data_IF_779712784136
#
_entry.id   IF_779712784136
#
_cell.length_a   1.000
_cell.length_b   1.000
_cell.length_c   1.000
_cell.angle_alpha   90.00
_cell.angle_beta   90.00
_cell.angle_gamma   90.00
#
_symmetry.space_group_name_H-M   'P 1'
#
loop_
_entity.id
_entity.type
_entity.pdbx_description
1 polymer ?
#
# COMPACT_ATOMS: atom_id res chain seq x y z
N UNK A 1 3.24 -23.66 11.49
CA UNK A 1 3.52 -22.79 12.36
C UNK A 1 4.86 -22.57 13.30
N UNK A 2 6.01 -23.53 12.19
CA UNK A 2 7.58 -23.38 12.81
C UNK A 2 7.75 -21.50 12.71
N UNK A 3 7.73 -20.70 12.06
CA UNK A 3 8.10 -19.27 11.65
C UNK A 3 7.59 -18.43 13.19
N UNK A 4 5.81 -18.95 13.47
CA UNK A 4 5.31 -17.89 14.31
C UNK A 4 6.04 -18.14 15.63
N UNK A 5 6.33 -19.34 15.83
CA UNK A 5 6.63 -19.60 17.29
C UNK A 5 8.11 -19.05 17.69
N UNK A 6 9.22 -19.25 16.88
CA UNK A 6 10.34 -18.30 16.83
C UNK A 6 10.37 -16.98 16.98
N UNK A 7 9.42 -15.94 16.29
CA UNK A 7 9.08 -15.03 16.66
C UNK A 7 8.53 -14.56 18.08
N UNK A 8 7.76 -15.20 18.41
CA UNK A 8 7.38 -14.57 19.94
C UNK A 8 8.10 -14.72 21.04
N UNK A 9 8.82 -16.38 20.76
CA UNK A 9 9.71 -16.41 21.83
C UNK A 9 11.09 -15.89 22.44
N UNK A 10 11.30 -14.43 20.95
CA UNK A 10 12.29 -14.00 21.33
C UNK A 10 12.15 -12.56 21.81
N UNK A 11 10.89 -11.91 21.55
CA UNK A 11 10.09 -10.40 21.69
C UNK A 11 9.36 -10.54 22.55
N UNK A 12 9.45 -9.84 23.59
CA UNK A 12 8.07 -9.04 24.65
C UNK A 12 6.93 -8.56 24.31
N UNK A 13 7.10 -8.21 23.47
CA UNK A 13 6.20 -7.84 22.30
C UNK A 13 6.11 -8.23 21.00
N UNK A 14 5.11 -8.79 20.45
CA UNK A 14 4.83 -9.40 19.03
C UNK A 14 3.40 -8.89 18.01
N UNK A 15 3.51 -8.39 16.98
CA UNK A 15 2.31 -8.70 16.07
C UNK A 15 2.75 -10.05 15.24
N UNK A 16 0.97 -10.87 15.19
CA UNK A 16 1.30 -11.94 14.15
C UNK A 16 0.19 -11.35 13.54
N UNK A 17 0.45 -11.33 12.39
CA UNK A 17 -0.78 -10.83 11.07
C UNK A 17 -1.13 -12.75 10.31
N UNK A 18 -2.26 -12.70 10.48
CA UNK A 18 -3.13 -13.82 9.54
C UNK A 18 -3.71 -12.65 8.43
N UNK A 19 -3.52 -12.57 7.60
CA UNK A 19 -2.96 -12.48 6.18
C UNK A 19 -4.26 -13.13 5.69
N UNK A 20 -5.18 -12.82 4.71
CA UNK A 20 -6.26 -13.51 3.91
C UNK A 20 -6.66 -14.79 4.33
N UNK A 21 -7.25 -14.12 5.84
CA UNK A 21 -7.96 -15.53 7.23
C UNK A 21 -9.17 -16.00 6.47
N UNK A 22 -9.50 -15.04 5.24
CA UNK A 22 -11.01 -15.63 4.64
C UNK A 22 -10.97 -15.93 3.74
N UNK A 23 -9.91 -16.12 2.73
CA UNK A 23 -9.56 -16.52 0.88
C UNK A 23 -10.06 -17.96 1.31
N UNK A 24 -11.34 -18.64 1.24
CA UNK A 24 -11.78 -19.12 0.13
C UNK A 24 -13.50 -19.58 0.90
N UNK A 25 -14.05 -19.04 -0.44
CA UNK A 25 -15.55 -19.99 -0.95
C UNK A 25 -15.04 -21.34 -1.11
N UNK A 26 -14.49 -22.03 -0.41
CA UNK A 26 -13.78 -23.60 -1.23
C UNK A 26 -12.82 -24.04 -0.09
N UNK A 27 -12.07 -23.60 0.96
CA UNK A 27 -11.03 -24.18 1.77
C UNK A 27 -11.16 -23.61 3.46
N UNK A 28 -11.90 -23.02 3.89
CA UNK A 28 -12.43 -22.76 5.16
C UNK A 28 -13.12 -24.46 5.40
N UNK A 29 -13.48 -25.44 4.35
CA UNK A 29 -13.98 -26.72 4.24
C UNK A 29 -12.40 -27.35 4.42
N UNK A 30 -11.30 -26.67 3.93
CA UNK A 30 -10.44 -27.66 4.42
C UNK A 30 -9.30 -27.39 5.58
N UNK A 31 -8.97 -26.19 6.06
CA UNK A 31 -8.68 -25.85 7.52
C UNK A 31 -9.57 -27.19 8.25
N UNK A 32 -8.65 -28.40 8.63
CA UNK A 32 -9.16 -29.23 9.62
C UNK A 32 -10.19 -28.28 10.44
N UNK A 33 -11.37 -28.85 11.24
CA UNK A 33 -12.09 -27.90 12.35
C UNK A 33 -10.80 -27.99 13.71
N UNK A 34 -9.53 -28.81 13.84
CA UNK A 34 -8.57 -28.87 14.73
C UNK A 34 -8.10 -26.85 14.39
N UNK A 35 -7.38 -26.41 13.51
CA UNK A 35 -7.14 -25.44 12.77
C UNK A 35 -8.10 -24.12 13.45
N UNK A 36 -9.44 -23.97 13.64
CA UNK A 36 -10.11 -23.22 14.25
C UNK A 36 -9.91 -23.17 15.80
N UNK A 37 -10.23 -24.42 16.39
CA UNK A 37 -10.08 -24.68 17.92
C UNK A 37 -8.53 -23.80 18.08
N UNK A 38 -7.53 -24.46 17.34
CA UNK A 38 -6.06 -23.64 18.01
C UNK A 38 -6.38 -22.25 17.48
N UNK A 39 -6.72 -21.58 16.55
CA UNK A 39 -7.27 -20.21 16.66
C UNK A 39 -8.27 -19.56 18.00
N UNK A 40 -9.27 -20.65 18.32
CA UNK A 40 -9.83 -19.76 19.30
C UNK A 40 -9.05 -20.18 20.80
N UNK A 41 -8.42 -21.29 21.07
CA UNK A 41 -7.60 -20.98 21.78
C UNK A 41 -6.34 -20.11 22.19
N UNK A 42 -6.04 -19.58 20.71
CA UNK A 42 -5.13 -18.40 20.98
C UNK A 42 -5.75 -17.44 21.42
N UNK A 43 -6.80 -16.71 20.84
CA UNK A 43 -7.70 -15.50 21.11
C UNK A 43 -8.17 -15.19 22.32
N UNK A 44 -8.30 -16.89 22.82
CA UNK A 44 -8.85 -17.09 24.14
C UNK A 44 -7.87 -16.77 25.40
N UNK A 45 -6.86 -18.13 25.71
CA UNK A 45 -6.06 -18.03 26.50
C UNK A 45 -5.28 -17.49 26.51
N UNK A 46 -4.90 -16.51 24.92
CA UNK A 46 -2.88 -16.05 24.81
C UNK A 46 -2.25 -17.01 24.72
N UNK A 47 -2.17 -18.30 24.50
CA UNK A 47 -1.90 -19.24 24.71
C UNK A 47 -2.34 -20.52 23.70
N UNK A 48 -0.78 -21.03 23.04
CA UNK A 48 -0.86 -22.18 22.13
C UNK A 48 -0.50 -23.45 22.60
N UNK A 49 -0.86 -24.87 22.88
CA UNK A 49 -0.26 -25.76 22.88
C UNK A 49 -0.27 -26.60 21.43
N UNK A 50 1.41 -26.98 21.32
CA UNK A 50 1.69 -28.11 20.18
C UNK A 50 1.51 -28.92 20.15
N UNK A 51 1.80 -30.05 19.25
CA UNK A 51 1.29 -31.40 19.14
C UNK A 51 2.44 -32.38 20.00
N UNK A 52 3.50 -31.58 20.80
CA UNK A 52 4.09 -31.86 21.67
C UNK A 52 4.35 -31.85 23.30
N UNK A 53 2.66 -30.71 23.24
CA UNK A 53 2.88 -30.76 24.52
C UNK A 53 3.45 -29.29 25.11
N UNK A 54 3.99 -28.81 24.25
CA UNK A 54 4.59 -27.36 24.84
C UNK A 54 3.99 -26.14 24.76
N UNK A 55 3.68 -25.61 25.79
CA UNK A 55 2.58 -24.16 26.18
C UNK A 55 4.01 -22.66 25.12
N UNK A 56 2.85 -21.87 24.35
CA UNK A 56 3.77 -20.61 23.39
C UNK A 56 2.96 -19.89 24.41
N UNK A 57 2.84 -18.53 25.15
CA UNK A 57 1.99 -17.76 25.59
C UNK A 57 2.27 -16.77 24.14
N UNK A 58 1.31 -15.71 24.10
CA UNK A 58 0.82 -14.99 23.34
C UNK A 58 0.28 -13.54 23.82
N UNK A 59 0.62 -13.78 25.17
CA UNK A 59 -0.02 -12.70 25.99
C UNK A 59 0.20 -11.77 25.47
N UNK A 60 1.80 -11.05 25.40
CA UNK A 60 1.96 -9.76 24.88
C UNK A 60 1.85 -9.72 23.32
N UNK A 61 0.97 -10.22 22.64
CA UNK A 61 1.07 -10.33 21.26
C UNK A 61 0.05 -9.66 20.67
N UNK A 62 0.06 -8.68 20.07
CA UNK A 62 -0.96 -8.28 18.94
C UNK A 62 -1.46 -9.43 17.50
N UNK A 63 -2.77 -9.74 17.90
CA UNK A 63 -3.02 -10.66 16.44
C UNK A 63 -4.10 -9.14 15.90
N UNK A 64 -3.51 -9.66 14.17
CA UNK A 64 -4.25 -8.91 13.09
C UNK A 64 -4.50 -10.08 12.37
N UNK A 65 -5.86 -9.99 11.65
CA UNK A 65 -6.41 -10.42 10.89
C UNK A 65 -6.81 -9.68 9.90
N UNK A 66 -6.74 -10.53 8.36
CA UNK A 66 -7.24 -9.64 7.41
C UNK A 66 -8.39 -10.50 7.02
N UNK A 67 -9.00 -10.09 6.11
CA UNK A 67 -10.19 -10.69 5.41
C UNK A 67 -10.97 -9.60 4.12
N UNK A 68 -11.12 -10.60 3.18
CA UNK A 68 -11.28 -9.66 1.62
C UNK A 68 -12.95 -9.88 1.66
N UNK A 69 -13.45 -10.49 2.99
CA UNK A 69 -14.92 -10.41 3.27
C UNK A 69 -15.81 -9.09 3.45
N UNK A 70 -16.71 -8.65 2.07
CA UNK A 70 -17.34 -7.37 2.72
C UNK A 70 -16.41 -6.59 1.46
N UNK A 71 -15.85 -7.14 0.91
CA UNK A 71 -14.73 -5.98 -0.16
C UNK A 71 -15.92 -5.49 -1.48
N UNK A 72 -17.46 -6.48 -2.13
CA UNK A 72 -18.03 -6.40 -2.64
C UNK A 72 -18.88 -5.22 -2.41
N UNK A 73 -19.07 -5.23 -1.12
CA UNK A 73 -20.21 -4.57 -0.47
C UNK A 73 -19.58 -3.01 0.05
N UNK A 74 -17.85 -2.98 0.28
CA UNK A 74 -17.40 -1.32 0.66
C UNK A 74 -17.59 -0.71 -0.88
N UNK A 75 -16.76 -1.88 -2.32
CA UNK A 75 -17.06 -1.33 -3.44
C UNK A 75 -18.18 -0.75 -4.40
N UNK A 76 -19.29 -1.43 -3.74
CA UNK A 76 -20.81 -0.87 -3.81
C UNK A 76 -20.68 0.49 -3.47
N UNK A 77 -20.72 0.55 -2.61
CA UNK A 77 -20.87 1.78 -2.05
C UNK A 77 -19.81 2.91 -2.30
N UNK A 78 -18.81 2.91 -2.58
CA UNK A 78 -17.79 3.74 -3.28
C UNK A 78 -18.38 4.21 -4.89
N UNK A 79 -19.19 3.10 -5.49
CA UNK A 79 -19.33 3.17 -6.61
C UNK A 79 -20.95 3.90 -6.84
N UNK A 80 -21.35 4.40 -5.66
CA UNK A 80 -22.73 5.28 -5.00
C UNK A 80 -23.99 4.41 -5.37
N UNK A 81 -23.74 2.55 -5.39
CA UNK A 81 -24.84 1.95 -6.03
C UNK A 81 -25.72 1.44 -4.58
N UNK A 82 -25.11 2.33 -2.79
CA UNK A 82 -26.32 2.13 -2.01
C UNK A 82 -27.27 3.04 -1.78
N UNK A 83 -27.65 3.85 -3.12
CA UNK A 83 -28.75 4.65 -3.29
C UNK A 83 -29.40 5.90 -1.81
N UNK A 84 -28.04 6.14 -2.25
CA UNK A 84 -27.86 7.65 -1.36
C UNK A 84 -28.10 8.78 -1.72
N UNK A 85 -29.05 9.65 -1.71
CA UNK A 85 -29.49 10.78 -2.08
C UNK A 85 -28.29 12.04 -1.99
N UNK A 86 -28.42 12.70 -2.58
CA UNK A 86 -27.64 13.73 -3.26
C UNK A 86 -27.30 14.83 -2.06
N UNK A 87 -26.96 14.43 -1.05
CA UNK A 87 -26.28 15.17 0.21
C UNK A 87 -24.98 14.95 -0.09
N UNK A 88 -24.26 16.85 -0.35
CA UNK A 88 -22.93 16.71 0.07
C UNK A 88 -22.27 17.00 1.26
N UNK A 89 -21.46 16.46 2.18
CA UNK A 89 -21.68 16.90 3.69
C UNK A 89 -20.79 15.60 4.08
N UNK A 90 -19.98 15.80 5.28
CA UNK A 90 -19.53 15.00 6.06
C UNK A 90 -20.26 13.95 7.18
N UNK A 91 -21.49 14.97 7.35
CA UNK A 91 -22.88 13.97 7.83
C UNK A 91 -22.83 12.55 7.17
N UNK A 92 -23.21 12.67 5.91
CA UNK A 92 -23.34 11.78 4.73
C UNK A 92 -21.88 10.55 4.46
N UNK A 93 -20.85 10.64 4.95
CA UNK A 93 -19.94 9.60 5.13
C UNK A 93 -19.82 8.93 5.74
N UNK A 94 -20.09 9.76 7.12
CA UNK A 94 -20.49 8.89 8.38
C UNK A 94 -21.74 7.71 8.45
N UNK A 95 -22.72 8.41 8.10
CA UNK A 95 -23.99 7.17 7.26
C UNK A 95 -23.29 6.28 6.19
N UNK A 96 -22.73 6.55 5.77
CA UNK A 96 -22.25 5.54 4.59
C UNK A 96 -21.29 4.35 5.04
N UNK A 97 -20.24 5.06 6.19
CA UNK A 97 -19.37 4.50 6.53
C UNK A 97 -20.45 3.24 7.52
N UNK A 98 -21.60 3.72 8.53
CA UNK A 98 -22.12 2.85 9.45
C UNK A 98 -22.60 1.59 8.73
N UNK A 99 -23.51 2.33 7.12
CA UNK A 99 -24.19 0.80 6.52
C UNK A 99 -22.54 0.27 5.90
N UNK A 100 -21.69 0.48 5.67
CA UNK A 100 -20.94 -0.16 5.10
C UNK A 100 -20.44 -1.66 6.36
N UNK A 101 -20.01 -0.82 7.27
CA UNK A 101 -19.76 -1.96 8.76
C UNK A 101 -20.66 -2.52 9.31
N UNK A 102 -22.68 -2.25 8.79
CA UNK A 102 -23.34 -3.19 8.94
C UNK A 102 -23.66 -4.36 7.88
N UNK A 103 -23.71 -3.75 6.68
CA UNK A 103 -23.42 -4.86 5.55
C UNK A 103 -22.31 -5.73 6.14
N UNK A 104 -21.14 -5.77 6.19
CA UNK A 104 -19.92 -5.97 6.85
C UNK A 104 -20.14 -7.11 7.34
N UNK A 105 -20.69 -6.50 8.63
CA UNK A 105 -20.59 -7.45 10.02
C UNK A 105 -22.10 -8.17 9.47
N UNK A 106 -23.52 -8.23 9.06
CA UNK A 106 -23.69 -9.50 8.41
C UNK A 106 -23.33 -10.50 7.50
N UNK A 107 -22.02 -10.08 6.45
CA UNK A 107 -21.59 -11.07 5.91
C UNK A 107 -20.67 -11.97 6.88
N UNK A 108 -20.03 -11.18 7.66
CA UNK A 108 -19.18 -11.92 8.84
C UNK A 108 -20.28 -12.50 9.90
N UNK A 109 -21.30 -12.58 9.89
CA UNK A 109 -22.12 -13.43 11.11
C UNK A 109 -22.80 -14.60 9.97
N UNK A 110 -22.67 -14.75 9.01
CA UNK A 110 -23.08 -15.64 7.25
C UNK A 110 -21.86 -16.40 7.46
N UNK A 111 -20.47 -15.85 7.71
CA UNK A 111 -19.24 -17.12 7.12
C UNK A 111 -18.86 -17.35 8.25
N UNK A 112 -18.70 -16.38 9.57
CA UNK A 112 -18.06 -16.98 10.82
C UNK A 112 -19.13 -17.37 12.06
N UNK A 113 -18.60 -18.22 12.69
CA UNK A 113 -19.53 -18.78 13.99
C UNK A 113 -19.29 -17.91 15.26
N UNK A 114 -20.20 -17.68 15.38
CA UNK A 114 -20.66 -16.40 16.64
C UNK A 114 -19.53 -16.94 17.51
N UNK A 115 -19.10 -17.67 18.32
CA UNK A 115 -18.08 -18.13 19.00
C UNK A 115 -16.36 -17.29 18.19
N UNK A 116 -16.49 -17.50 17.58
CA UNK A 116 -15.07 -16.81 16.70
C UNK A 116 -15.22 -15.36 17.03
N UNK A 117 -16.55 -14.82 16.27
CA UNK A 117 -16.47 -13.49 16.38
C UNK A 117 -16.84 -12.32 18.12
N UNK A 118 -17.12 -13.16 18.71
CA UNK A 118 -17.23 -13.16 20.10
C UNK A 118 -15.63 -12.58 20.78
N UNK A 119 -14.79 -13.64 19.98
CA UNK A 119 -13.15 -13.08 20.57
C UNK A 119 -12.43 -12.12 19.69
N UNK A 120 -13.15 -11.67 18.69
CA UNK A 120 -12.45 -10.49 18.63
C UNK A 120 -12.70 -9.42 18.87
N UNK A 121 -11.50 -8.49 19.56
CA UNK A 121 -11.74 -7.12 20.26
C UNK A 121 -12.59 -5.93 19.46
N UNK A 122 -12.22 -5.96 18.19
CA UNK A 122 -12.69 -4.78 17.38
C UNK A 122 -12.51 -5.20 15.73
N UNK A 123 -13.51 -5.16 15.14
CA UNK A 123 -13.46 -4.99 13.71
C UNK A 123 -13.45 -3.55 13.08
N UNK A 124 -12.37 -3.84 12.26
CA UNK A 124 -11.97 -2.27 11.48
C UNK A 124 -12.17 -2.66 9.86
N UNK A 125 -13.27 -1.82 9.52
CA UNK A 125 -13.41 -1.61 7.93
C UNK A 125 -13.00 -0.87 7.44
N UNK A 126 -12.12 -1.05 6.55
CA UNK A 126 -11.18 -0.10 5.92
C UNK A 126 -11.68 0.56 4.43
N UNK A 127 -11.76 1.87 4.53
CA UNK A 127 -12.93 2.71 3.48
C UNK A 127 -11.58 2.75 2.93
N UNK A 128 -12.87 2.83 1.02
CA UNK A 128 -12.08 2.97 -0.30
C UNK A 128 -11.08 4.14 -0.28
N UNK A 129 -9.93 3.96 -0.88
CA UNK A 129 -9.38 5.29 -1.31
C UNK A 129 -9.42 5.66 -2.12
N UNK A 130 -9.46 7.23 -1.72
CA UNK A 130 -9.89 8.49 -2.87
C UNK A 130 -8.43 8.56 -3.14
N UNK A 131 -8.74 9.46 -4.55
CA UNK A 131 -7.79 9.83 -5.43
C UNK A 131 -6.37 10.81 -4.53
N UNK A 132 -6.82 11.38 -3.76
CA UNK A 132 -5.57 12.28 -3.30
C UNK A 132 -5.06 10.91 -2.17
N UNK A 133 -5.61 10.42 -1.36
CA UNK A 133 -5.15 8.81 -0.60
C UNK A 133 -3.70 8.58 -1.54
N UNK A 134 -4.58 7.68 -2.63
CA UNK A 134 -3.29 7.15 -4.00
C UNK A 134 -2.53 8.19 -3.94
N UNK A 135 -2.65 9.53 -4.16
CA UNK A 135 -1.12 10.96 -4.34
C UNK A 135 -0.25 10.92 -3.48
N UNK A 136 -0.85 10.56 -2.03
CA UNK A 136 0.20 9.88 -0.84
C UNK A 136 0.96 8.58 -0.84
N UNK A 137 0.14 7.67 -0.83
CA UNK A 137 0.45 6.50 -1.09
C UNK A 137 1.90 6.53 -2.20
N UNK A 138 1.48 7.75 -3.58
CA UNK A 138 2.33 7.05 -4.60
C UNK A 138 3.56 7.85 -4.25
N UNK A 139 3.63 8.99 -3.60
CA UNK A 139 4.62 9.63 -2.92
C UNK A 139 5.90 9.19 -1.88
N UNK A 140 4.65 7.90 -1.05
CA UNK A 140 5.86 7.05 -0.32
C UNK A 140 6.24 6.03 -1.35
N UNK A 141 5.91 5.61 -2.42
CA UNK A 141 6.35 4.51 -3.21
C UNK A 141 7.58 5.37 -3.77
N UNK A 142 7.46 6.16 -4.47
CA UNK A 142 8.19 6.79 -5.04
C UNK A 142 9.63 7.47 -3.94
N UNK A 143 9.56 7.92 -3.21
CA UNK A 143 10.62 8.09 -2.05
C UNK A 143 11.12 6.59 -1.87
N UNK A 144 10.60 5.37 -1.83
CA UNK A 144 11.51 4.28 -1.47
C UNK A 144 11.77 3.47 -3.13
N UNK A 145 11.28 3.88 -4.08
CA UNK A 145 12.28 3.71 -5.34
C UNK A 145 13.29 4.92 -5.46
N UNK A 146 13.83 5.93 -5.01
CA UNK A 146 14.39 6.44 -5.19
C UNK A 146 15.37 6.33 -4.20
N UNK A 147 15.40 5.95 -3.38
CA UNK A 147 16.44 5.76 -2.16
C UNK A 147 17.07 4.46 -2.48
N UNK A 148 16.42 3.56 -3.08
CA UNK A 148 16.97 2.35 -3.76
C UNK A 148 18.11 2.62 -4.68
N UNK A 149 17.61 3.55 -5.54
CA UNK A 149 18.40 4.34 -6.80
C UNK A 149 19.59 5.40 -6.29
N UNK A 150 19.80 6.14 -5.35
CA UNK A 150 20.88 6.40 -5.07
C UNK A 150 21.71 6.06 -3.86
N UNK A 151 21.38 4.53 -3.64
CA UNK A 151 22.30 3.64 -3.49
C UNK A 151 23.16 2.41 -4.45
N UNK A 152 22.37 3.28 -5.48
CA UNK A 152 23.64 2.59 -7.26
C UNK A 152 23.95 3.97 -7.56
N UNK A 153 24.39 4.95 -7.03
CA UNK A 153 24.58 6.37 -7.37
C UNK A 153 23.98 6.94 -8.92
N UNK A 154 22.71 6.82 -8.24
CA UNK A 154 21.88 7.11 -9.35
C UNK A 154 20.76 8.07 -8.87
N UNK A 155 20.72 9.64 -9.62
CA UNK A 155 20.04 10.64 -8.55
C UNK A 155 18.77 10.50 -9.55
N UNK A 156 17.76 10.54 -9.29
CA UNK A 156 16.26 10.15 -10.46
C UNK A 156 15.70 11.51 -10.05
N UNK A 157 14.97 12.55 -10.75
CA UNK A 157 14.62 13.53 -10.77
C UNK A 157 13.14 13.38 -11.06
N UNK A 158 11.33 13.26 -10.58
CA UNK A 158 10.70 13.19 -11.40
C UNK A 158 9.51 14.47 -11.55
N UNK A 159 9.66 14.93 -12.47
CA UNK A 159 8.35 15.93 -13.24
C UNK A 159 7.07 15.71 -12.84
N UNK A 160 6.36 16.94 -12.21
CA UNK A 160 4.94 17.05 -12.09
C UNK A 160 4.30 15.73 -13.28
N UNK A 161 4.26 15.88 -14.42
CA UNK A 161 3.55 15.13 -15.48
C UNK A 161 3.80 13.59 -15.13
N UNK A 162 5.02 13.53 -15.12
CA UNK A 162 5.15 11.69 -14.55
C UNK A 162 4.67 11.71 -13.55
N UNK A 163 4.36 12.06 -12.49
CA UNK A 163 3.65 11.86 -11.33
C UNK A 163 2.24 12.00 -11.67
N UNK A 164 1.64 12.51 -12.15
CA UNK A 164 0.10 12.62 -12.63
C UNK A 164 -0.19 11.48 -13.50
N UNK A 165 0.91 10.81 -14.55
CA UNK A 165 0.86 10.06 -15.09
C UNK A 165 1.07 9.02 -14.86
N UNK A 166 1.32 8.30 -13.65
CA UNK A 166 1.65 7.36 -12.92
C UNK A 166 0.28 7.46 -12.41
N UNK A 167 -0.44 8.30 -11.44
CA UNK A 167 -1.59 7.85 -10.66
C UNK A 167 -2.66 7.46 -11.78
N UNK A 168 -3.16 7.96 -12.95
CA UNK A 168 -3.57 8.08 -13.51
C UNK A 168 -3.52 6.63 -14.11
N UNK A 169 -2.67 5.94 -14.46
CA UNK A 169 -2.44 4.21 -14.78
C UNK A 169 -2.85 3.74 -13.63
N UNK A 170 -2.63 4.71 -12.35
CA UNK A 170 -2.40 3.61 -11.40
C UNK A 170 -3.51 3.81 -9.89
N UNK A 171 -4.63 4.20 -10.56
CA UNK A 171 -5.68 4.82 -9.74
C UNK A 171 -6.79 3.52 -9.99
N UNK A 172 -7.14 2.73 -9.42
CA UNK A 172 -8.32 1.91 -9.93
C UNK A 172 -9.33 1.86 -8.37
N UNK A 173 -10.76 2.40 -8.61
CA UNK A 173 -11.56 2.83 -7.49
C UNK A 173 -11.86 1.21 -6.68
N UNK A 174 -11.60 0.08 -7.72
CA UNK A 174 -11.62 -1.62 -7.29
C UNK A 174 -10.86 -2.00 -7.20
N UNK A 175 -9.38 -1.45 -7.14
CA UNK A 175 -8.14 -2.71 -6.88
C UNK A 175 -7.24 -1.95 -5.91
N UNK A 176 -7.66 -0.60 -5.78
CA UNK A 176 -7.13 0.55 -4.88
C UNK A 176 -5.96 0.90 -5.44
N UNK A 177 -4.81 0.78 -4.62
CA UNK A 177 -3.31 1.25 -5.12
C UNK A 177 -2.62 -0.20 -5.50
N UNK A 178 -3.21 -0.89 -5.93
CA UNK A 178 -2.39 -2.83 -6.27
C UNK A 178 -1.78 -1.92 -7.89
N UNK A 179 -2.69 -1.39 -8.33
CA UNK A 179 -2.04 -1.09 -9.99
C UNK A 179 -1.27 -0.21 -10.17
N UNK A 180 -0.87 0.50 -8.63
CA UNK A 180 0.31 2.27 -8.52
C UNK A 180 1.79 0.95 -8.69
N UNK A 181 1.91 -0.21 -7.74
CA UNK A 181 3.10 -0.23 -7.83
C UNK A 181 3.52 -1.45 -9.09
N UNK A 182 2.68 -1.66 -9.89
CA UNK A 182 3.14 -1.99 -11.21
C UNK A 182 3.09 -0.36 -12.06
N UNK A 183 2.49 0.27 -12.30
CA UNK A 183 2.57 1.47 -12.95
C UNK A 183 3.99 2.20 -12.40
N UNK A 184 4.76 2.02 -11.05
CA UNK A 184 5.70 2.59 -10.78
C UNK A 184 6.59 1.85 -11.97
N UNK A 185 6.77 0.68 -11.09
CA UNK A 185 7.55 -0.32 -11.68
C UNK A 185 7.65 -0.59 -13.15
N UNK A 186 6.84 -0.38 -14.04
CA UNK A 186 7.05 -0.18 -15.47
C UNK A 186 7.20 0.97 -16.16
N UNK A 187 6.69 2.25 -15.38
CA UNK A 187 6.83 3.53 -16.30
C UNK A 187 8.30 3.94 -15.25
N UNK A 188 8.87 3.57 -14.34
CA UNK A 188 10.27 4.17 -13.57
C UNK A 188 11.20 3.19 -13.61
N UNK A 189 10.79 2.08 -13.38
CA UNK A 189 12.01 1.10 -12.93
C UNK A 189 12.15 0.62 -14.40
N UNK A 190 11.34 -0.29 -15.35
CA UNK A 190 12.27 -0.77 -16.65
C UNK A 190 12.41 0.09 -17.81
N UNK A 191 11.64 1.24 -17.60
CA UNK A 191 12.32 2.28 -18.76
C UNK A 191 13.66 2.98 -18.06
N UNK A 192 14.06 3.02 -16.94
CA UNK A 192 15.45 3.41 -16.44
C UNK A 192 16.47 2.36 -16.82
N UNK A 193 15.65 0.81 -16.56
CA UNK A 193 17.07 0.34 -16.66
C UNK A 193 17.12 -0.35 -18.26
N UNK A 194 16.07 -0.26 -19.22
CA UNK A 194 16.27 -0.32 -20.76
C UNK A 194 17.25 1.10 -20.90
N UNK A 195 17.11 2.32 -20.86
CA UNK A 195 17.64 3.57 -20.84
C UNK A 195 19.08 3.07 -20.62
N UNK A 196 19.57 2.36 -19.40
CA UNK A 196 20.83 2.69 -18.66
C UNK A 196 21.52 1.41 -19.79
N UNK A 197 20.85 0.29 -19.68
CA UNK A 197 21.29 -1.26 -20.74
C UNK A 197 21.86 -0.64 -21.78
N UNK A 198 20.94 0.31 -22.48
CA UNK A 198 20.93 1.01 -24.12
C UNK A 198 22.44 1.70 -23.85
N UNK A 199 22.61 2.48 -22.90
CA UNK A 199 24.06 3.49 -23.03
C UNK A 199 24.52 3.26 -21.79
N UNK A 200 24.88 1.38 -22.08
CA UNK A 200 25.78 1.08 -20.68
C UNK A 200 27.23 0.95 -21.64
N UNK A 201 27.52 1.20 -22.67
CA UNK A 201 28.75 1.49 -23.47
C UNK A 201 29.61 2.36 -22.70
N UNK A 202 28.71 4.01 -22.80
CA UNK A 202 29.52 5.10 -22.79
C UNK A 202 29.56 5.50 -21.37
N UNK A 203 29.61 4.67 -20.22
CA UNK A 203 29.61 4.92 -18.94
C UNK A 203 30.34 4.06 -18.19
N UNK A 204 31.70 4.61 -17.88
CA UNK A 204 32.32 4.32 -16.88
C UNK A 204 32.93 5.41 -15.80
N UNK A 205 32.32 5.20 -14.75
CA UNK A 205 32.46 6.14 -13.81
C UNK A 205 31.67 7.17 -13.17
N UNK A 206 30.68 8.16 -13.59
CA UNK A 206 30.20 8.66 -12.92
C UNK A 206 28.29 8.57 -12.53
N UNK A 207 28.69 9.03 -11.46
CA UNK A 207 26.79 9.67 -10.92
C UNK A 207 26.20 10.11 -11.74
N UNK A 208 24.95 9.57 -12.05
CA UNK A 208 24.25 10.23 -13.37
C UNK A 208 22.95 10.87 -12.87
N UNK A 209 22.80 11.97 -12.95
CA UNK A 209 21.61 12.62 -12.61
C UNK A 209 20.70 12.42 -13.58
N UNK A 210 19.18 11.56 -13.32
CA UNK A 210 18.07 11.24 -14.62
C UNK A 210 17.09 12.37 -14.29
N UNK A 211 16.17 13.00 -15.33
CA UNK A 211 14.93 13.50 -15.34
C UNK A 211 14.03 12.74 -15.85
N UNK A 212 13.72 12.04 -14.89
CA UNK A 212 12.28 11.65 -15.78
C UNK A 212 10.67 12.46 -16.02
N UNK A 213 10.58 12.50 -17.37
CA UNK A 213 9.21 13.53 -17.63
C UNK A 213 7.72 12.34 -18.48
N UNK A 214 6.67 12.71 -18.19
CA UNK A 214 5.91 11.93 -19.13
C UNK A 214 5.20 13.02 -20.20
N UNK A 215 5.18 12.83 -21.41
CA UNK A 215 4.52 13.64 -22.41
C UNK A 215 3.11 13.31 -22.48
N UNK A 216 2.35 14.50 -23.32
CA UNK A 216 0.98 14.07 -23.43
C UNK A 216 0.10 13.21 -24.12
N UNK A 217 1.09 12.05 -24.92
CA UNK A 217 0.46 10.87 -25.08
C UNK A 217 0.97 10.03 -24.28
N UNK A 218 1.49 9.87 -23.00
CA UNK A 218 1.96 9.74 -21.65
C UNK A 218 2.92 8.53 -21.68
N UNK A 219 3.63 8.43 -23.20
CA UNK A 219 4.91 7.94 -23.16
C UNK A 219 6.09 8.81 -21.91
N UNK A 220 6.76 7.99 -21.77
CA UNK A 220 7.67 8.40 -20.44
C UNK A 220 9.35 8.71 -21.24
N UNK A 221 9.63 9.86 -20.87
CA UNK A 221 10.67 10.58 -21.91
C UNK A 221 11.82 10.61 -20.71
N UNK A 222 13.32 10.18 -21.14
CA UNK A 222 14.36 9.85 -19.88
C UNK A 222 15.29 10.97 -20.64
N UNK A 223 15.84 12.05 -19.59
CA UNK A 223 16.53 13.12 -19.99
C UNK A 223 17.55 13.02 -18.94
N UNK A 224 18.83 12.66 -19.55
CA UNK A 224 20.25 12.14 -18.31
C UNK A 224 20.95 14.11 -18.04
N UNK A 225 20.98 13.85 -16.86
CA UNK A 225 21.48 15.41 -16.33
C UNK A 225 23.02 15.21 -16.47
N UNK A 226 23.60 15.68 -17.14
CA UNK A 226 25.15 16.18 -16.91
C UNK A 226 25.55 16.35 -16.07
N UNK A 227 26.73 15.96 -14.91
CA UNK A 227 27.23 16.32 -13.75
C UNK A 227 28.13 17.87 -13.88
N UNK A 228 27.47 18.55 -12.96
CA UNK A 228 28.23 19.18 -11.84
C UNK A 228 29.65 19.10 -12.15
N UNK A 229 30.47 19.59 -13.37
CA UNK A 229 31.44 20.13 -13.16
C UNK A 229 31.92 21.40 -14.03
N UNK A 230 31.12 22.07 -13.61
CA UNK A 230 31.77 23.40 -14.01
C UNK A 230 31.39 24.31 -13.04
N UNK A 231 32.56 24.82 -12.14
CA UNK A 231 32.12 25.57 -11.04
C UNK A 231 32.14 27.12 -12.13
N UNK A 232 31.47 27.50 -12.90
CA UNK A 232 30.76 28.78 -13.39
C UNK A 232 29.75 29.24 -14.46
N UNK A 233 28.55 29.09 -13.46
CA UNK A 233 27.49 30.11 -13.92
C UNK A 233 26.92 30.51 -12.49
N UNK A 234 27.20 30.95 -11.41
CA UNK A 234 26.57 32.27 -10.89
C UNK A 234 26.42 33.21 -11.92
N UNK A 235 25.28 33.55 -12.32
CA UNK A 235 24.69 34.23 -13.18
C UNK A 235 23.17 34.45 -13.19
N UNK A 236 22.34 33.34 -13.46
CA UNK A 236 21.05 33.43 -13.92
C UNK A 236 20.11 33.34 -13.12
N UNK A 237 20.37 32.81 -11.61
CA UNK A 237 19.16 32.78 -10.98
C UNK A 237 19.32 34.41 -9.54
N UNK A 238 19.32 35.83 -10.28
CA UNK A 238 19.73 36.73 -9.79
C UNK A 238 18.70 38.08 -10.66
N UNK A 239 17.85 36.99 -11.14
CA UNK A 239 17.01 38.30 -12.59
C UNK A 239 15.63 38.06 -11.76
N UNK A 240 15.37 37.33 -11.06
CA UNK A 240 14.02 36.83 -11.26
C UNK A 240 13.10 37.19 -9.84
N UNK A 241 14.04 37.59 -8.45
CA UNK A 241 13.57 38.02 -7.52
C UNK A 241 13.77 39.17 -7.13
N UNK A 242 14.26 40.17 -7.93
CA UNK A 242 14.26 41.76 -7.68
C UNK A 242 13.01 42.50 -8.74
N UNK A 243 12.02 41.78 -9.56
CA UNK A 243 11.05 42.11 -10.72
C UNK A 243 9.92 42.24 -9.90
N UNK A 244 9.93 41.61 -8.64
CA UNK A 244 8.43 41.95 -8.09
C UNK A 244 8.13 42.63 -6.49
N UNK A 245 9.39 43.43 -6.14
CA UNK A 245 9.56 44.41 -5.22
C UNK A 245 9.48 45.63 -5.25
N UNK A 246 8.95 45.97 -6.81
CA UNK A 246 8.49 47.56 -7.43
C UNK A 246 7.94 47.22 -8.47
N UNK A 247 6.54 47.32 -7.71
CA UNK A 247 5.16 47.95 -8.52
C UNK A 247 4.23 47.46 -7.34
#
# INVERSE_FOLDING_TARGET
MGPARLATERRPYSLVLFDEAALCDSEVEKAHPDVFNILLQLLDDGRLTDSRGRVVSFANTLVVMTSNLGSRSVQKSAAGGLGLGFGVGEDVEEDTYSKVKELVHEEMKSFFRPEFLNRLDEVIVFRPLKEDDVRAIAEVEFKKVMARLADKDLEVTLSPSFKEQVLKEGYDPAYGARPLRRAITRMLEDTLAEHLLQNAAESRKDKRAVRLSASETGEVQVEVLSRLSDSSDKSENKVLEEATASS
#
